data_IF_114550135069
#
_entry.id   IF_114550135069
#
_cell.length_a   1.000
_cell.length_b   1.000
_cell.length_c   1.000
_cell.angle_alpha   90.00
_cell.angle_beta   90.00
_cell.angle_gamma   90.00
#
_symmetry.space_group_name_H-M   'P 1'
#
loop_
_entity.id
_entity.type
_entity.pdbx_description
1 polymer ?
#
# COMPACT_ATOMS: atom_id res chain seq x y z
N UNK A 1 13.98 -3.84 15.71
CA UNK A 1 13.21 -3.67 14.61
C UNK A 1 14.14 -4.04 13.06
N UNK A 2 13.40 -5.42 12.56
CA UNK A 2 13.58 -5.65 11.05
C UNK A 2 13.24 -4.30 10.55
N UNK A 3 14.44 -4.35 9.22
CA UNK A 3 14.42 -3.10 8.24
C UNK A 3 14.34 -3.54 6.73
N UNK A 4 13.19 -3.17 6.11
CA UNK A 4 12.92 -3.92 4.53
C UNK A 4 14.36 -3.81 3.44
N UNK A 5 15.29 -2.68 3.72
CA UNK A 5 16.61 -2.35 2.88
C UNK A 5 17.66 -3.37 3.52
N UNK A 6 17.82 -3.98 4.63
CA UNK A 6 18.82 -5.27 4.75
C UNK A 6 18.40 -6.48 4.92
N UNK A 7 17.21 -6.97 4.33
CA UNK A 7 17.33 -8.17 3.78
C UNK A 7 18.21 -8.42 2.19
N UNK A 8 18.69 -9.53 2.22
CA UNK A 8 19.38 -9.50 1.30
C UNK A 8 18.45 -9.66 0.06
N UNK A 9 18.65 -9.13 -1.39
CA UNK A 9 18.16 -9.20 -2.62
C UNK A 9 17.37 -10.44 -2.80
N UNK A 10 18.41 -11.57 -2.17
CA UNK A 10 17.79 -12.86 -2.72
C UNK A 10 15.80 -13.40 -2.02
N UNK A 11 15.81 -13.18 -0.94
CA UNK A 11 14.86 -13.08 -0.38
C UNK A 11 13.20 -12.78 -0.96
N UNK A 12 14.13 -11.68 -2.35
CA UNK A 12 12.78 -11.53 -2.74
C UNK A 12 12.32 -12.13 -3.59
N UNK A 13 13.00 -13.02 -4.62
CA UNK A 13 12.68 -13.48 -5.83
C UNK A 13 12.25 -15.12 -4.90
N UNK A 14 12.01 -15.24 -3.77
CA UNK A 14 11.32 -16.58 -3.64
C UNK A 14 10.18 -16.23 -2.32
N UNK A 15 10.14 -15.47 -2.35
CA UNK A 15 9.06 -14.69 -0.81
C UNK A 15 7.58 -14.57 -1.77
N UNK A 16 6.52 -15.26 -0.78
CA UNK A 16 5.25 -15.39 -1.67
C UNK A 16 4.54 -14.08 -1.28
N UNK A 17 4.95 -13.50 -0.01
CA UNK A 17 4.00 -12.33 0.84
C UNK A 17 5.05 -11.38 1.08
N UNK A 18 4.47 -10.21 1.00
CA UNK A 18 5.24 -9.17 1.54
C UNK A 18 4.06 -8.92 2.60
N UNK A 19 4.54 -8.62 3.72
CA UNK A 19 4.03 -7.63 4.86
C UNK A 19 4.00 -6.82 5.49
N UNK A 20 3.40 -5.54 5.30
CA UNK A 20 3.97 -4.16 5.76
C UNK A 20 3.27 -3.41 7.17
N UNK A 21 3.96 -3.44 8.11
CA UNK A 21 3.27 -2.85 9.07
C UNK A 21 3.51 -1.19 9.24
N UNK A 22 3.17 -0.77 10.26
CA UNK A 22 3.45 1.08 10.49
C UNK A 22 4.69 0.82 11.49
N UNK A 23 6.34 0.74 10.14
CA UNK A 23 7.55 0.59 11.35
C UNK A 23 7.92 1.53 11.51
N UNK A 24 7.83 3.17 10.80
CA UNK A 24 8.58 3.96 10.34
C UNK A 24 9.18 3.99 9.53
N UNK A 25 8.77 2.91 8.45
CA UNK A 25 9.47 2.87 7.06
C UNK A 25 9.14 4.62 6.62
N UNK A 26 10.50 4.36 5.72
CA UNK A 26 10.35 5.76 4.62
C UNK A 26 8.97 5.32 4.08
N UNK A 27 8.88 6.91 3.99
CA UNK A 27 7.71 6.72 2.15
C UNK A 27 8.18 6.39 1.25
N UNK A 28 9.80 6.26 0.84
CA UNK A 28 10.41 6.16 -0.36
C UNK A 28 10.55 4.72 -0.37
N UNK A 29 10.66 3.71 0.56
CA UNK A 29 10.52 2.58 0.70
C UNK A 29 9.11 1.82 -0.10
N UNK A 30 8.15 2.33 0.76
CA UNK A 30 6.74 1.74 0.26
C UNK A 30 6.67 2.23 -1.19
N UNK A 31 6.75 3.51 -1.46
CA UNK A 31 6.45 3.73 -2.75
C UNK A 31 7.12 2.97 -4.04
N UNK A 32 8.82 2.32 -3.34
CA UNK A 32 9.27 1.01 -4.70
C UNK A 32 8.38 0.05 -5.05
N UNK A 33 7.51 -0.35 -4.03
CA UNK A 33 7.00 -1.54 -3.58
C UNK A 33 5.53 -1.27 -4.63
N UNK A 34 5.30 0.13 -4.51
CA UNK A 34 3.74 0.47 -4.43
C UNK A 34 4.07 0.70 -6.26
N UNK A 35 4.80 1.08 -6.98
CA UNK A 35 5.39 1.42 -8.19
C UNK A 35 5.13 0.05 -9.14
N UNK A 36 4.91 -1.22 -8.80
CA UNK A 36 5.14 -2.53 -9.11
C UNK A 36 2.87 -2.77 -9.12
N UNK A 37 2.53 -1.94 -8.46
CA UNK A 37 0.58 -2.24 -8.67
C UNK A 37 -0.42 -0.91 -9.06
N UNK A 38 0.85 0.04 -9.37
CA UNK A 38 0.01 1.35 -9.48
C UNK A 38 0.82 2.35 -10.25
N UNK A 39 0.26 3.20 -11.31
CA UNK A 39 0.77 4.88 -11.79
C UNK A 39 0.59 5.40 -10.57
N UNK A 40 -0.06 5.55 -9.74
CA UNK A 40 -1.03 6.79 -8.85
C UNK A 40 -0.05 6.29 -7.86
N UNK A 41 1.21 6.44 -7.53
CA UNK A 41 1.85 5.68 -6.62
C UNK A 41 1.52 7.14 -5.40
N UNK A 42 1.61 8.01 -5.65
CA UNK A 42 1.29 9.34 -4.48
C UNK A 42 0.05 9.03 -4.19
N UNK A 43 -1.06 8.57 -4.65
CA UNK A 43 -2.31 9.10 -4.00
C UNK A 43 -2.60 7.46 -3.51
N UNK A 44 -1.80 6.01 -3.85
CA UNK A 44 -2.11 5.00 -3.23
C UNK A 44 -0.91 5.15 -2.26
N UNK A 45 -0.06 5.33 -2.07
CA UNK A 45 1.14 5.95 -1.04
C UNK A 45 0.13 6.40 0.13
N UNK A 46 -0.52 7.32 -0.25
CA UNK A 46 -1.21 8.44 1.17
C UNK A 46 -2.33 7.38 1.85
N UNK A 47 -2.80 6.30 0.72
CA UNK A 47 -4.08 5.13 1.02
C UNK A 47 -3.79 4.59 1.70
N UNK A 48 -2.40 3.84 1.56
CA UNK A 48 -1.88 3.01 2.26
C UNK A 48 -0.83 3.37 3.56
N UNK A 49 -0.71 4.21 3.46
CA UNK A 49 0.36 4.63 5.21
C UNK A 49 -1.30 5.12 5.70
N UNK A 50 -2.65 5.62 5.44
CA UNK A 50 -3.60 5.76 5.86
C UNK A 50 -3.93 4.70 7.08
N UNK A 51 -3.94 3.24 6.52
CA UNK A 51 -4.06 2.47 7.22
C UNK A 51 -3.04 1.51 8.32
N UNK A 52 -1.48 1.79 7.75
CA UNK A 52 -0.91 1.58 8.64
C UNK A 52 -0.64 2.61 9.80
N UNK A 53 -1.23 4.12 9.54
CA UNK A 53 -1.33 4.82 10.81
C UNK A 53 -2.36 4.70 11.56
N UNK A 54 -3.18 3.64 11.00
CA UNK A 54 -4.34 3.41 12.38
C UNK A 54 -4.25 1.51 13.08
N UNK A 55 -2.79 1.10 12.74
CA UNK A 55 -2.42 -0.06 13.42
C UNK A 55 -2.83 -1.43 12.66
N UNK A 56 -3.60 -1.20 11.29
CA UNK A 56 -3.43 -2.43 10.00
C UNK A 56 -2.47 -2.44 9.85
N UNK A 57 -1.85 -3.51 8.98
CA UNK A 57 -0.72 -4.02 8.40
C UNK A 57 -1.33 -3.78 6.66
N UNK A 58 -0.37 -4.01 5.67
CA UNK A 58 -0.85 -4.67 4.28
C UNK A 58 -0.20 -5.67 3.71
N UNK A 59 -0.91 -6.52 2.92
CA UNK A 59 -0.42 -7.73 2.45
C UNK A 59 -0.15 -7.56 1.07
N UNK A 60 0.78 -7.96 0.68
CA UNK A 60 1.13 -7.89 -1.01
C UNK A 60 1.12 -9.04 -1.25
N UNK A 61 0.98 -9.92 -2.01
CA UNK A 61 0.68 -11.04 -2.62
C UNK A 61 1.50 -11.47 -3.74
N UNK A 62 2.55 -11.80 -3.58
CA UNK A 62 4.06 -11.63 -4.75
C UNK A 62 3.70 -12.74 -5.67
N UNK A 63 3.20 -13.78 -5.31
CA UNK A 63 2.42 -15.33 -6.06
C UNK A 63 1.30 -14.66 -7.29
N UNK A 64 0.87 -13.75 -7.50
CA UNK A 64 -0.23 -13.21 -8.36
C UNK A 64 0.33 -12.03 -8.98
N UNK A 65 0.00 -11.82 -10.57
CA UNK A 65 0.66 -10.77 -11.23
C UNK A 65 -0.13 -9.29 -10.56
N UNK A 66 1.19 -8.62 -10.62
CA UNK A 66 0.72 -7.07 -10.33
C UNK A 66 -1.03 -6.06 -10.74
N UNK A 67 -1.28 -6.64 -11.45
CA UNK A 67 -2.46 -6.10 -12.29
C UNK A 67 -3.31 -7.05 -11.56
N UNK A 68 -3.54 -7.79 -10.57
CA UNK A 68 -4.60 -8.60 -9.76
C UNK A 68 -5.05 -7.87 -8.62
N UNK A 69 -6.05 -7.86 -9.09
CA UNK A 69 -7.09 -6.99 -7.47
C UNK A 69 -6.90 -7.68 -6.23
N UNK A 70 -6.21 -9.08 -6.16
CA UNK A 70 -5.79 -9.79 -4.81
C UNK A 70 -4.08 -9.80 -5.01
N UNK A 71 -3.44 -9.24 -5.28
CA UNK A 71 -2.19 -9.35 -4.89
C UNK A 71 -2.30 -8.15 -4.15
N UNK A 72 -2.83 -7.33 -3.96
CA UNK A 72 -2.85 -6.43 -2.25
C UNK A 72 -4.12 -6.30 -2.10
N UNK A 73 -3.58 -6.57 -0.84
CA UNK A 73 -4.49 -6.80 0.92
C UNK A 73 -4.50 -6.06 1.70
N UNK A 74 -5.45 -5.67 2.31
CA UNK A 74 -5.27 -4.84 4.12
C UNK A 74 -5.20 -5.88 4.65
N UNK A 75 -5.20 -6.63 5.07
CA UNK A 75 -5.31 -8.26 5.88
C UNK A 75 -5.16 -9.24 5.16
N UNK A 76 -4.68 -10.44 5.74
CA UNK A 76 -5.10 -12.19 4.74
C UNK A 76 -6.11 -11.76 4.41
N UNK A 77 -7.07 -11.75 4.84
CA UNK A 77 -8.66 -12.04 4.24
C UNK A 77 -9.31 -10.47 3.79
N UNK A 78 -8.92 -9.79 3.74
CA UNK A 78 -9.58 -8.58 3.15
C UNK A 78 -8.72 -8.11 2.22
N UNK A 79 -9.37 -8.09 0.81
CA UNK A 79 -9.18 -7.04 -0.06
C UNK A 79 -9.22 -5.80 0.12
N UNK A 80 -7.77 -5.00 -0.46
CA UNK A 80 -7.43 -3.37 -0.55
C UNK A 80 -7.90 -2.90 -2.32
N UNK A 81 -8.86 -2.83 -2.35
CA UNK A 81 -9.30 -2.46 -4.11
C UNK A 81 -8.13 -0.74 -3.85
N UNK A 82 -7.26 -0.75 -3.98
CA UNK A 82 -6.61 0.42 -4.18
C UNK A 82 -7.03 1.87 -5.15
N UNK A 83 -7.60 1.49 -6.16
CA UNK A 83 -8.33 2.47 -7.51
C UNK A 83 -8.95 3.25 -6.71
N UNK A 84 -10.33 1.89 -6.37
CA UNK A 84 -11.65 2.68 -4.97
C UNK A 84 -11.33 3.66 -3.73
N UNK A 85 -10.46 3.36 -3.35
CA UNK A 85 -10.00 4.08 -1.85
C UNK A 85 -9.26 5.42 -2.82
N UNK A 86 -8.30 5.59 -3.47
CA UNK A 86 -8.01 6.55 -4.07
C UNK A 86 -8.73 7.80 -4.19
N UNK A 87 -9.85 7.07 -5.20
CA UNK A 87 -11.29 7.81 -6.20
C UNK A 87 -11.88 8.33 -4.54
N UNK A 88 -12.27 7.45 -3.46
CA UNK A 88 -13.22 7.75 -2.13
C UNK A 88 -12.28 8.84 -1.86
N UNK A 89 -11.02 8.57 -1.69
CA UNK A 89 -10.32 9.95 -0.85
C UNK A 89 -10.05 10.90 -1.61
N UNK A 90 -10.48 11.11 -2.64
CA UNK A 90 -10.54 12.30 -4.06
C UNK A 90 -11.82 13.10 -3.99
N UNK A 91 -12.84 12.28 -3.49
CA UNK A 91 -14.10 12.94 -3.37
C UNK A 91 -14.50 13.72 -2.02
N UNK A 92 -14.00 12.50 -1.01
CA UNK A 92 -13.83 13.07 0.30
C UNK A 92 -12.91 14.86 0.62
N UNK A 93 -11.96 15.01 -0.26
CA UNK A 93 -11.04 16.07 -0.18
C UNK A 93 -11.33 17.49 -1.24
N UNK A 94 -12.30 16.98 -1.95
CA UNK A 94 -12.97 17.90 -2.90
C UNK A 94 -14.41 18.31 -1.90
N UNK A 95 -15.26 17.50 -1.26
CA UNK A 95 -16.43 17.74 -0.53
C UNK A 95 -16.38 18.89 0.33
N UNK A 96 -14.36 18.30 0.86
CA UNK A 96 -14.00 19.45 1.65
C UNK A 96 -13.55 20.61 1.99
N UNK A 97 -13.48 20.68 0.38
CA UNK A 97 -13.02 22.11 -0.17
C UNK A 97 -14.33 23.25 -0.55
N UNK A 98 -15.15 22.23 -0.68
CA UNK A 98 -16.86 22.89 -0.78
C UNK A 98 -17.45 23.48 -0.11
N UNK A 99 -16.68 23.05 1.15
CA UNK A 99 -17.36 23.19 2.50
C UNK A 99 -17.18 24.53 3.54
N UNK A 100 -16.07 24.79 2.99
CA UNK A 100 -15.06 25.89 3.18
C UNK A 100 -15.10 27.55 2.52
N UNK A 101 -16.06 27.12 1.74
CA UNK A 101 -16.63 28.15 0.82
C UNK A 101 -17.87 28.63 1.38
#
# INVERSE_FOLDING_TARGET
MQKYHKAPIFIHENASYLVVFNSGSLYEDISKIIRCYTDDVKNASMVINSYLRKGEFIVFDLTRPEDDPLAIRLRFDTLLNLQKEIEAKQKRKEKSASANE
#
